data_IF_911519753822
#
_entry.id   IF_911519753822
#
_cell.length_a   1.000
_cell.length_b   1.000
_cell.length_c   1.000
_cell.angle_alpha   90.00
_cell.angle_beta   90.00
_cell.angle_gamma   90.00
#
_symmetry.space_group_name_H-M   'P 1'
#
loop_
_entity.id
_entity.type
_entity.pdbx_description
1 polymer ?
#
# COMPACT_ATOMS: atom_id res chain seq x y z
N UNK A 1 -22.67 -23.75 -23.44
CA UNK A 1 -22.32 -23.82 -24.41
C UNK A 1 -20.58 -24.09 -24.75
N UNK A 2 -20.09 -24.80 -25.23
CA UNK A 2 -18.60 -25.50 -25.17
C UNK A 2 -17.65 -25.33 -24.32
N UNK A 3 -17.37 -26.59 -23.02
CA UNK A 3 -16.23 -26.56 -23.15
C UNK A 3 -15.11 -26.43 -24.00
N UNK A 4 -14.11 -25.79 -24.03
CA UNK A 4 -12.77 -25.75 -24.62
C UNK A 4 -11.79 -24.27 -24.53
N UNK A 5 -11.37 -24.51 -23.60
CA UNK A 5 -10.18 -23.58 -23.00
C UNK A 5 -8.99 -24.29 -22.50
N UNK A 6 -8.42 -25.56 -23.34
CA UNK A 6 -7.72 -26.16 -23.34
C UNK A 6 -6.08 -25.31 -23.80
N UNK A 7 -5.33 -24.50 -22.79
CA UNK A 7 -3.70 -24.26 -23.37
C UNK A 7 -3.53 -23.97 -24.40
N UNK A 8 -3.70 -23.32 -25.55
CA UNK A 8 -3.63 -22.84 -26.29
C UNK A 8 -3.41 -21.28 -25.79
N UNK A 9 -2.23 -21.38 -25.52
CA UNK A 9 -1.63 -20.03 -26.14
C UNK A 9 -1.52 -19.21 -27.43
N UNK A 10 -2.49 -18.52 -27.45
CA UNK A 10 -2.51 -17.88 -28.51
C UNK A 10 -1.34 -16.87 -28.68
N UNK A 11 -0.42 -17.05 -30.06
CA UNK A 11 0.64 -16.52 -30.19
C UNK A 11 0.78 -15.12 -30.52
N UNK A 12 -0.92 -15.13 -31.34
CA UNK A 12 -1.28 -13.83 -31.92
C UNK A 12 -1.61 -12.56 -31.24
N UNK A 13 -1.87 -11.33 -31.48
CA UNK A 13 -2.12 -10.21 -31.02
C UNK A 13 -3.84 -10.46 -30.79
N UNK A 14 -4.50 -10.52 -29.73
CA UNK A 14 -5.83 -9.89 -29.65
C UNK A 14 -6.33 -9.11 -30.90
N UNK A 15 -7.25 -9.30 -31.25
CA UNK A 15 -7.93 -8.33 -32.69
C UNK A 15 -8.75 -7.07 -31.79
N UNK A 16 -8.94 -6.10 -32.39
CA UNK A 16 -9.11 -4.64 -31.89
C UNK A 16 -10.70 -4.98 -31.41
N UNK A 17 -11.45 -5.58 -31.59
CA UNK A 17 -13.04 -6.45 -31.64
C UNK A 17 -13.01 -7.24 -30.14
N UNK A 18 -11.58 -8.08 -30.04
CA UNK A 18 -11.85 -8.51 -28.08
C UNK A 18 -11.08 -7.66 -27.33
N UNK A 19 -10.14 -6.66 -27.71
CA UNK A 19 -10.08 -6.12 -26.74
C UNK A 19 -11.24 -5.11 -26.13
N UNK A 20 -11.69 -4.55 -26.98
CA UNK A 20 -13.37 -3.28 -26.81
C UNK A 20 -14.01 -4.64 -26.20
N UNK A 21 -14.19 -6.12 -26.54
CA UNK A 21 -15.41 -6.95 -25.51
C UNK A 21 -14.39 -7.41 -23.63
N UNK A 22 -13.44 -7.49 -23.98
CA UNK A 22 -12.55 -7.66 -22.57
C UNK A 22 -13.06 -6.55 -21.90
N UNK A 23 -13.21 -5.63 -22.31
CA UNK A 23 -13.06 -3.86 -21.52
C UNK A 23 -14.40 -4.16 -21.23
N UNK A 24 -15.19 -4.32 -21.99
CA UNK A 24 -16.74 -4.17 -21.64
C UNK A 24 -17.49 -4.97 -20.63
N UNK A 25 -16.13 -5.88 -20.35
CA UNK A 25 -16.39 -7.31 -19.47
C UNK A 25 -15.58 -6.56 -18.10
N UNK A 26 -15.03 -5.70 -18.16
CA UNK A 26 -13.87 -5.36 -17.15
C UNK A 26 -12.54 -5.68 -16.98
N UNK A 27 -12.60 -6.50 -17.77
CA UNK A 27 -11.30 -6.90 -17.42
C UNK A 27 -10.10 -6.11 -18.71
N UNK A 28 -9.55 -5.14 -17.57
CA UNK A 28 -8.50 -4.05 -18.21
C UNK A 28 -7.20 -4.71 -17.28
N UNK A 29 -6.15 -3.97 -18.02
CA UNK A 29 -4.62 -4.84 -17.32
C UNK A 29 -4.83 -3.59 -15.81
N UNK A 30 -4.34 -4.70 -15.07
CA UNK A 30 -4.09 -3.95 -13.76
C UNK A 30 -2.42 -4.99 -12.87
N UNK A 31 -1.79 -4.00 -12.66
CA UNK A 31 -0.78 -4.50 -11.96
C UNK A 31 -0.81 -4.22 -10.56
N UNK A 32 -0.98 -5.51 -9.58
CA UNK A 32 -0.86 -5.15 -8.04
C UNK A 32 0.45 -4.81 -7.60
N UNK A 33 1.33 -5.33 -7.79
CA UNK A 33 2.61 -4.79 -7.85
C UNK A 33 3.30 -3.62 -8.07
N UNK A 34 3.23 -2.85 -9.08
CA UNK A 34 2.62 -1.64 -9.44
C UNK A 34 2.16 -0.46 -8.70
N UNK A 35 1.21 -0.72 -8.15
CA UNK A 35 -0.01 -0.15 -7.11
C UNK A 35 0.54 -0.26 -5.59
N UNK A 36 1.12 -1.25 -5.40
CA UNK A 36 2.10 -1.69 -4.21
C UNK A 36 3.21 -0.62 -4.21
N UNK A 37 3.70 -0.99 -5.24
CA UNK A 37 5.16 -0.09 -5.55
C UNK A 37 4.90 1.55 -4.93
N UNK A 38 3.61 1.96 -6.01
CA UNK A 38 3.39 3.74 -6.01
C UNK A 38 2.73 3.89 -4.33
N UNK A 39 2.30 3.13 -3.88
CA UNK A 39 1.63 3.61 -2.14
C UNK A 39 2.58 3.67 -1.61
N UNK A 40 3.45 2.42 -1.35
CA UNK A 40 4.77 2.61 -0.37
C UNK A 40 5.74 3.65 -0.50
N UNK A 41 6.09 3.83 -1.79
CA UNK A 41 6.86 4.80 -1.60
C UNK A 41 6.61 6.10 -1.73
N UNK A 42 5.39 6.73 -2.54
CA UNK A 42 4.83 7.94 -2.19
C UNK A 42 4.65 8.18 -0.91
N UNK A 43 3.70 7.10 -0.35
CA UNK A 43 3.26 7.05 1.17
C UNK A 43 4.61 7.73 1.92
N UNK A 44 5.80 6.44 2.02
CA UNK A 44 6.87 6.98 2.55
C UNK A 44 7.79 8.32 2.53
N UNK A 45 7.80 8.70 1.10
CA UNK A 45 8.27 10.19 0.61
C UNK A 45 7.41 11.18 1.21
N UNK A 46 6.30 10.93 1.36
CA UNK A 46 4.98 11.73 1.93
C UNK A 46 5.32 12.51 3.86
N UNK A 47 5.95 11.10 4.05
CA UNK A 47 5.45 11.04 5.49
C UNK A 47 6.90 11.87 5.78
N UNK A 48 8.15 11.27 5.02
CA UNK A 48 8.90 12.05 5.34
C UNK A 48 9.15 13.54 4.97
N UNK A 49 8.71 14.53 3.74
CA UNK A 49 8.26 15.39 3.36
C UNK A 49 7.32 16.30 4.47
N UNK A 50 6.47 15.66 5.39
CA UNK A 50 5.48 16.22 6.15
C UNK A 50 5.81 15.76 7.46
N UNK A 51 7.22 15.23 7.76
CA UNK A 51 7.35 14.99 8.89
C UNK A 51 6.99 15.81 10.26
N UNK A 52 7.37 16.88 10.35
CA UNK A 52 7.74 18.33 10.61
C UNK A 52 6.36 18.42 11.21
N UNK A 53 4.99 18.51 9.97
CA UNK A 53 3.60 18.30 10.23
C UNK A 53 3.23 17.27 11.48
N UNK A 54 3.56 16.27 11.13
CA UNK A 54 3.30 14.85 11.75
C UNK A 54 3.90 15.22 13.28
N UNK A 55 5.25 15.86 13.41
CA UNK A 55 5.84 15.67 14.82
C UNK A 55 5.30 16.61 15.73
N UNK A 56 4.67 18.39 15.04
CA UNK A 56 4.05 18.93 15.69
C UNK A 56 3.14 18.67 16.23
N UNK A 57 2.01 18.01 15.35
CA UNK A 57 0.87 17.84 15.89
C UNK A 57 0.53 16.93 16.31
N UNK A 58 1.06 16.13 16.66
CA UNK A 58 1.49 14.63 17.72
C UNK A 58 1.85 15.89 18.70
N UNK A 59 2.69 16.75 19.36
CA UNK A 59 3.13 16.84 20.41
C UNK A 59 2.15 17.90 20.79
N UNK A 60 1.27 18.64 19.61
CA UNK A 60 0.09 19.63 20.36
C UNK A 60 -0.80 19.07 21.00
N UNK A 61 -0.94 17.51 20.08
CA UNK A 61 -2.38 17.04 20.56
C UNK A 61 -2.13 16.17 22.11
N UNK A 62 -0.67 15.63 22.20
CA UNK A 62 -0.28 15.12 23.65
C UNK A 62 -0.35 16.18 24.47
N UNK A 63 -0.32 17.26 24.20
CA UNK A 63 -0.18 18.44 25.05
C UNK A 63 -1.22 18.97 25.71
N UNK A 64 -2.37 19.05 24.43
CA UNK A 64 -3.95 19.25 24.65
C UNK A 64 -4.61 18.26 25.72
N UNK A 65 -3.97 16.82 25.68
CA UNK A 65 -4.71 15.50 25.96
C UNK A 65 -4.14 15.43 27.64
N UNK A 66 -3.25 16.40 27.81
CA UNK A 66 -2.61 15.80 28.95
C UNK A 66 -2.68 17.08 29.63
N UNK A 67 -2.71 18.36 29.21
CA UNK A 67 -3.41 19.63 30.10
C UNK A 67 -4.69 19.63 30.15
N UNK A 68 -5.04 19.05 31.09
CA UNK A 68 -6.75 19.25 31.71
C UNK A 68 -6.78 20.19 32.15
N UNK A 69 -7.78 21.18 32.38
CA UNK A 69 -8.28 22.11 33.43
C UNK A 69 -9.00 21.43 34.20
N UNK A 70 -9.16 21.59 35.68
CA UNK A 70 -9.92 20.90 36.71
C UNK A 70 -10.95 21.15 36.48
N UNK A 71 -11.75 21.91 35.82
CA UNK A 71 -13.15 22.08 35.22
C UNK A 71 -13.84 21.36 34.78
N UNK A 72 -12.62 20.50 33.64
CA UNK A 72 -13.33 19.83 32.88
C UNK A 72 -13.38 18.48 33.01
N UNK A 73 -12.32 18.45 34.20
CA UNK A 73 -12.06 16.80 34.60
C UNK A 73 -13.22 16.20 35.22
N UNK A 74 -13.69 17.07 35.76
CA UNK A 74 -15.31 16.55 36.68
C UNK A 74 -16.91 17.03 35.82
N UNK A 75 -16.54 17.29 34.88
CA UNK A 75 -17.50 17.51 33.98
C UNK A 75 -17.54 16.37 33.00
N UNK A 76 -17.99 15.73 32.80
CA UNK A 76 -18.33 14.87 31.60
C UNK A 76 -18.73 14.94 30.28
N UNK A 77 -19.51 16.14 30.17
CA UNK A 77 -19.58 16.73 28.63
C UNK A 77 -18.59 17.08 27.90
N UNK A 78 -17.98 18.38 29.27
CA UNK A 78 -16.73 18.89 28.86
C UNK A 78 -15.74 18.07 28.45
N UNK A 79 -15.12 16.73 29.42
CA UNK A 79 -13.73 15.50 28.41
C UNK A 79 -14.86 15.02 27.25
N UNK A 80 -16.33 14.74 26.96
CA UNK A 80 -16.39 14.45 25.85
C UNK A 80 -16.40 15.02 24.57
N UNK A 81 -16.12 16.44 24.60
CA UNK A 81 -15.70 17.75 23.84
C UNK A 81 -14.66 17.74 23.58
N UNK A 82 -13.80 17.36 24.47
CA UNK A 82 -12.34 17.14 24.25
C UNK A 82 -11.69 16.13 23.65
N UNK A 83 -12.40 14.98 24.04
CA UNK A 83 -12.05 13.70 23.01
C UNK A 83 -12.73 13.91 21.33
N UNK A 84 -13.55 14.72 21.38
CA UNK A 84 -13.89 15.14 19.64
C UNK A 84 -12.72 15.83 19.12
N UNK A 85 -12.69 17.01 20.09
CA UNK A 85 -11.53 17.44 19.41
C UNK A 85 -10.56 16.81 18.90
N UNK A 86 -9.90 16.69 19.75
CA UNK A 86 -8.54 15.30 19.60
C UNK A 86 -8.87 14.41 18.47
N UNK A 87 -9.86 13.70 18.35
CA UNK A 87 -10.11 12.96 17.07
C UNK A 87 -9.79 13.78 16.00
N UNK A 88 -10.72 14.97 15.91
CA UNK A 88 -10.97 15.87 14.89
C UNK A 88 -9.40 16.32 14.53
N UNK A 89 -9.10 16.95 15.47
CA UNK A 89 -7.22 16.91 15.04
C UNK A 89 -6.33 16.31 14.58
N UNK A 90 -6.54 14.89 15.04
CA UNK A 90 -5.77 13.53 14.65
C UNK A 90 -5.87 13.44 13.20
N UNK A 91 -7.63 13.36 12.85
CA UNK A 91 -7.83 13.45 11.56
C UNK A 91 -7.37 14.28 10.61
N UNK A 92 -7.44 15.60 11.10
CA UNK A 92 -7.57 16.34 10.31
C UNK A 92 -5.92 16.44 10.00
N UNK A 93 -5.17 16.11 11.07
CA UNK A 93 -3.57 15.91 10.96
C UNK A 93 -3.29 14.72 9.60
N UNK A 94 -4.13 13.70 9.32
CA UNK A 94 -3.63 12.75 8.63
C UNK A 94 -4.23 12.71 7.29
N UNK A 95 -5.33 13.75 7.66
CA UNK A 95 -5.78 14.21 5.99
C UNK A 95 -5.03 14.30 4.70
N UNK A 96 -4.17 14.98 4.90
CA UNK A 96 -2.87 14.96 3.47
C UNK A 96 -2.67 14.08 3.04
N UNK A 97 -1.90 13.09 4.33
CA UNK A 97 -1.37 11.93 3.81
C UNK A 97 -2.56 10.92 2.96
N UNK A 98 -3.37 10.61 3.23
CA UNK A 98 -4.68 9.61 3.39
C UNK A 98 -5.19 10.19 1.45
N UNK A 99 -4.99 11.73 1.79
CA UNK A 99 -5.47 12.36 0.26
C UNK A 99 -4.43 12.03 -0.95
N UNK A 100 -2.98 12.32 -0.37
CA UNK A 100 -2.30 11.64 -1.27
C UNK A 100 -2.26 9.82 -2.26
N UNK A 101 -2.30 9.48 -1.02
CA UNK A 101 -2.31 7.84 -0.68
C UNK A 101 -3.29 7.82 -2.17
N UNK A 102 -4.78 8.14 -1.67
CA UNK A 102 -5.99 8.12 -2.43
C UNK A 102 -5.91 8.32 -4.10
N UNK A 103 -4.87 9.41 -4.20
CA UNK A 103 -4.75 9.91 -5.48
C UNK A 103 -3.82 9.06 -6.28
N UNK A 104 -2.95 8.66 -5.35
CA UNK A 104 -1.56 7.40 -6.07
C UNK A 104 -2.32 6.31 -6.16
N UNK A 105 -3.41 5.68 -5.47
CA UNK A 105 -3.91 4.37 -5.69
C UNK A 105 -4.67 4.38 -6.79
N UNK A 106 -5.61 5.67 -7.26
CA UNK A 106 -6.18 5.39 -8.28
C UNK A 106 -5.84 5.56 -9.69
N UNK A 107 -4.32 6.56 -9.32
CA UNK A 107 -3.35 7.12 -10.90
C UNK A 107 -2.89 5.83 -10.96
N UNK A 108 -2.31 4.77 -10.32
CA UNK A 108 -1.43 3.64 -10.19
C UNK A 108 -2.03 2.66 -10.90
N UNK A 109 -3.50 2.56 -10.45
CA UNK A 109 -4.39 1.68 -10.82
C UNK A 109 -5.31 1.61 -12.47
N UNK A 110 -5.58 3.33 -12.44
CA UNK A 110 -5.38 3.79 -13.59
C UNK A 110 -4.42 3.37 -14.91
N UNK A 111 -3.30 3.70 -14.57
CA UNK A 111 -2.04 4.07 -15.15
C UNK A 111 -1.82 2.73 -16.37
N UNK A 112 -2.52 1.56 -16.21
CA UNK A 112 -2.63 0.45 -17.08
C UNK A 112 -3.19 -0.13 -17.90
N UNK A 113 -4.60 0.29 -17.06
CA UNK A 113 -5.64 -0.34 -17.84
C UNK A 113 -6.69 0.83 -18.25
N UNK A 114 -6.52 2.34 -17.72
CA UNK A 114 -7.19 3.23 -18.03
C UNK A 114 -8.45 2.77 -16.90
N UNK A 115 -9.84 3.93 -16.95
CA UNK A 115 -10.95 3.92 -16.77
C UNK A 115 -12.11 3.05 -17.26
N UNK A 116 -12.15 1.99 -16.83
CA UNK A 116 -13.96 1.69 -17.60
C UNK A 116 -14.23 1.02 -16.84
N UNK A 117 -15.92 1.25 -16.54
CA UNK A 117 -16.75 0.86 -16.02
C UNK A 117 -17.70 -0.26 -16.63
N UNK A 118 -17.83 -1.15 -15.90
CA UNK A 118 -17.91 -2.41 -16.64
C UNK A 118 -19.36 -3.01 -15.79
N UNK A 119 -21.08 -2.57 -15.95
CA UNK A 119 -22.49 -3.27 -15.29
C UNK A 119 -21.91 -4.73 -15.48
N UNK A 120 -21.44 -5.19 -16.06
CA UNK A 120 -21.32 -6.92 -16.23
C UNK A 120 -20.16 -7.39 -15.40
N UNK A 121 -19.16 -6.88 -14.93
CA UNK A 121 -18.12 -7.25 -14.26
C UNK A 121 -18.95 -7.11 -12.87
N UNK A 122 -19.81 -6.46 -12.55
CA UNK A 122 -20.35 -6.08 -11.31
C UNK A 122 -21.58 -7.22 -10.97
N UNK A 123 -22.05 -7.25 -11.98
CA UNK A 123 -22.88 -8.85 -11.27
C UNK A 123 -22.85 -10.31 -10.88
N UNK A 124 -23.30 -10.68 -9.92
CA UNK A 124 -23.05 -11.93 -8.89
C UNK A 124 -22.30 -12.92 -10.32
N UNK A 125 -21.73 -13.10 -10.56
CA UNK A 125 -21.13 -14.76 -11.26
C UNK A 125 -21.00 -15.74 -10.17
N UNK A 126 -22.16 -16.64 -9.92
CA UNK A 126 -22.33 -17.91 -9.10
C UNK A 126 -20.83 -19.34 -9.97
N UNK A 127 -20.51 -18.87 -11.29
CA UNK A 127 -19.20 -19.72 -11.36
C UNK A 127 -17.96 -19.26 -10.90
N UNK A 128 -18.02 -18.04 -10.29
CA UNK A 128 -16.47 -18.05 -9.44
C UNK A 128 -16.80 -18.56 -8.01
N UNK A 129 -17.67 -18.72 -6.97
CA UNK A 129 -18.02 -19.57 -6.24
C UNK A 129 -17.61 -21.26 -6.01
N UNK A 130 -17.33 -21.63 -6.92
CA UNK A 130 -17.29 -22.77 -7.16
C UNK A 130 -15.80 -23.66 -6.23
N UNK A 131 -15.88 -24.21 -4.98
CA UNK A 131 -14.59 -24.22 -4.57
C UNK A 131 -13.67 -25.49 -5.06
N UNK A 132 -14.49 -26.30 -6.06
CA UNK A 132 -13.70 -27.57 -6.56
C UNK A 132 -12.46 -27.08 -7.79
N UNK A 133 -13.00 -25.93 -8.31
CA UNK A 133 -13.00 -24.85 -9.56
C UNK A 133 -11.23 -24.31 -8.39
N UNK A 134 -11.71 -23.55 -7.15
CA UNK A 134 -11.09 -22.59 -6.91
C UNK A 134 -9.42 -23.69 -6.50
N UNK A 135 -10.04 -25.23 -5.95
CA UNK A 135 -8.73 -25.95 -5.40
C UNK A 135 -7.78 -25.98 -6.52
N UNK A 136 -8.36 -26.85 -7.58
CA UNK A 136 -7.72 -27.36 -8.97
C UNK A 136 -6.46 -25.92 -9.30
N UNK A 137 -7.29 -25.01 -9.16
CA UNK A 137 -6.59 -23.22 -9.61
C UNK A 137 -5.08 -23.55 -8.78
N UNK A 138 -5.53 -23.03 -7.57
CA UNK A 138 -4.40 -23.40 -6.07
C UNK A 138 -3.57 -25.07 -6.41
N UNK A 139 -3.85 -25.86 -6.57
CA UNK A 139 -2.89 -27.27 -7.03
C UNK A 139 -2.82 -27.74 -8.21
N UNK A 140 -2.44 -25.97 -9.24
CA UNK A 140 -1.91 -26.33 -11.13
C UNK A 140 -0.84 -26.37 -11.05
N UNK A 141 -0.27 -26.21 -11.86
CA UNK A 141 0.90 -25.88 -12.65
C UNK A 141 0.77 -24.35 -12.35
N UNK A 142 0.27 -23.38 -12.73
CA UNK A 142 -0.08 -22.46 -12.97
C UNK A 142 0.19 -21.52 -11.36
N UNK A 143 -0.70 -22.75 -10.21
CA UNK A 143 -0.37 -22.04 -8.86
C UNK A 143 1.01 -22.37 -8.58
N UNK A 144 1.34 -23.56 -8.59
CA UNK A 144 3.32 -23.47 -8.67
C UNK A 144 4.03 -22.39 -9.13
N UNK A 145 3.45 -21.93 -10.22
CA UNK A 145 4.53 -21.11 -10.61
C UNK A 145 4.52 -19.72 -10.11
N UNK A 146 2.74 -19.34 -10.00
CA UNK A 146 2.32 -17.98 -8.97
C UNK A 146 2.90 -17.83 -7.79
N UNK A 147 3.28 -19.30 -6.96
CA UNK A 147 4.30 -19.63 -5.77
C UNK A 147 5.41 -19.05 -6.09
N UNK A 148 6.05 -20.15 -7.06
CA UNK A 148 7.66 -19.63 -7.03
C UNK A 148 7.80 -18.20 -7.70
N UNK A 149 7.36 -17.92 -8.57
CA UNK A 149 7.02 -15.86 -8.46
C UNK A 149 7.00 -15.19 -6.90
N UNK A 150 6.37 -15.65 -6.32
CA UNK A 150 5.94 -14.45 -4.80
C UNK A 150 6.80 -15.60 -3.97
N UNK A 151 7.41 -16.68 -4.23
CA UNK A 151 8.73 -16.59 -3.33
C UNK A 151 10.04 -16.11 -3.60
N UNK A 152 10.25 -15.72 -5.06
CA UNK A 152 11.41 -14.94 -5.70
C UNK A 152 11.27 -13.37 -4.79
N UNK A 153 9.91 -12.88 -5.15
CA UNK A 153 9.33 -11.78 -4.92
C UNK A 153 9.91 -11.61 -2.86
N UNK A 154 9.36 -12.69 -2.24
CA UNK A 154 9.63 -12.82 -0.62
C UNK A 154 11.09 -12.58 -0.32
N UNK A 155 12.30 -13.62 -1.02
CA UNK A 155 13.58 -13.35 -1.27
C UNK A 155 14.48 -12.08 -1.39
N UNK A 156 14.14 -11.36 -2.53
CA UNK A 156 14.30 -10.25 -2.63
C UNK A 156 14.27 -9.17 -1.79
N UNK A 157 12.52 -9.12 -1.53
CA UNK A 157 12.32 -7.75 -0.15
C UNK A 157 12.77 -8.00 0.82
N UNK A 158 12.96 -9.59 0.97
CA UNK A 158 13.68 -9.85 3.06
C UNK A 158 15.07 -9.41 2.47
N UNK A 159 15.74 -9.72 1.25
CA UNK A 159 16.89 -9.57 1.63
C UNK A 159 17.60 -8.44 1.09
N UNK A 160 16.50 -7.50 0.66
CA UNK A 160 16.92 -5.74 0.95
C UNK A 160 16.75 -5.46 2.24
N UNK A 161 15.52 -5.44 2.58
CA UNK A 161 15.22 -5.35 4.24
C UNK A 161 16.09 -5.53 4.91
N UNK A 162 16.92 -7.21 4.95
CA UNK A 162 18.01 -7.29 6.11
C UNK A 162 19.42 -6.41 5.40
N UNK A 163 19.54 -6.36 4.31
CA UNK A 163 20.69 -5.62 3.59
C UNK A 163 20.44 -3.89 3.88
N UNK A 164 19.43 -3.57 4.24
CA UNK A 164 19.23 -2.01 4.53
C UNK A 164 19.22 -1.99 6.17
N UNK A 165 18.41 -3.13 6.61
CA UNK A 165 18.70 -3.19 8.58
C UNK A 165 20.60 -3.08 8.63
N UNK A 166 20.84 -4.05 8.13
CA UNK A 166 22.71 -4.53 8.29
C UNK A 166 23.54 -2.79 8.63
N UNK A 167 23.17 -2.21 6.87
CA UNK A 167 23.97 -1.31 6.71
C UNK A 167 23.36 -0.06 7.49
N UNK A 168 22.16 0.23 8.24
CA UNK A 168 21.78 1.16 9.30
C UNK A 168 21.80 0.86 10.79
N UNK A 169 22.78 -0.64 10.60
CA UNK A 169 22.90 -0.66 12.04
C UNK A 169 24.08 -0.17 13.31
N UNK A 170 25.17 0.52 12.29
CA UNK A 170 25.63 1.49 13.27
C UNK A 170 24.80 2.47 13.32
N UNK A 171 24.02 3.27 12.69
CA UNK A 171 22.93 4.20 13.17
C UNK A 171 22.27 4.28 14.04
N UNK A 172 21.56 2.72 13.95
CA UNK A 172 20.49 2.42 15.26
C UNK A 172 21.37 2.36 16.50
N UNK A 173 22.60 1.54 16.60
CA UNK A 173 23.20 1.77 17.82
C UNK A 173 23.57 3.00 18.44
N UNK A 174 24.03 4.12 17.44
CA UNK A 174 24.36 5.26 17.81
C UNK A 174 23.05 6.01 18.62
N UNK A 175 21.88 5.97 18.20
CA UNK A 175 20.84 6.54 18.61
C UNK A 175 21.02 6.06 20.45
N UNK A 176 21.37 5.47 21.16
CA UNK A 176 21.33 5.14 22.49
C UNK A 176 22.52 6.59 23.11
N UNK A 177 23.13 6.42 22.38
CA UNK A 177 24.31 7.66 23.11
C UNK A 177 23.65 9.29 22.44
N UNK A 178 22.38 9.69 21.76
CA UNK A 178 22.21 10.67 21.28
C UNK A 178 21.04 11.26 22.35
N UNK A 179 20.88 12.96 22.90
CA UNK A 179 20.16 12.86 23.52
C UNK A 179 18.68 12.88 22.95
N UNK A 180 17.22 12.66 24.22
CA UNK A 180 16.01 12.43 23.35
C UNK A 180 16.16 13.23 22.42
N UNK A 181 15.38 14.11 22.15
CA UNK A 181 14.78 15.14 20.97
C UNK A 181 15.98 14.80 19.87
N UNK A 182 17.12 15.10 19.71
CA UNK A 182 17.68 14.64 18.68
C UNK A 182 17.44 13.29 18.24
N UNK A 183 17.83 12.26 19.40
CA UNK A 183 17.46 11.03 19.03
C UNK A 183 16.28 10.15 18.16
N UNK A 184 15.25 11.08 18.93
CA UNK A 184 13.53 10.73 18.21
C UNK A 184 13.29 11.07 16.91
N UNK A 185 14.39 12.88 16.25
CA UNK A 185 14.46 12.84 15.62
C UNK A 185 15.48 12.25 14.07
N UNK A 186 16.53 11.90 14.85
CA UNK A 186 17.24 10.67 13.85
C UNK A 186 16.29 8.89 13.69
N UNK A 187 15.94 8.69 14.79
CA UNK A 187 15.37 7.51 14.72
C UNK A 187 13.81 7.79 13.45
N UNK A 188 13.49 8.88 13.33
CA UNK A 188 12.31 8.75 12.40
C UNK A 188 12.68 9.12 11.12
N UNK A 189 14.11 9.31 10.94
CA UNK A 189 14.91 10.00 9.80
C UNK A 189 15.34 8.35 9.37
N UNK A 190 15.88 7.71 9.93
CA UNK A 190 16.29 6.49 9.61
C UNK A 190 15.34 5.51 9.10
N UNK A 191 14.24 5.43 10.08
CA UNK A 191 12.89 4.42 9.59
C UNK A 191 12.65 5.28 8.09
N UNK A 192 12.33 6.65 7.86
CA UNK A 192 11.67 6.85 7.25
C UNK A 192 12.51 6.82 5.79
N UNK A 193 14.06 6.88 6.05
CA UNK A 193 15.00 6.62 4.91
C UNK A 193 14.53 4.99 4.37
N UNK A 194 14.94 4.06 5.63
CA UNK A 194 14.56 2.72 5.34
C UNK A 194 13.54 2.10 4.74
N UNK A 195 12.08 2.61 5.10
CA UNK A 195 11.20 2.62 4.19
C UNK A 195 11.39 2.95 2.81
N UNK A 196 12.08 4.12 2.53
CA UNK A 196 11.63 4.67 1.08
C UNK A 196 12.94 3.49 0.16
N UNK A 197 13.95 3.42 0.95
CA UNK A 197 15.20 2.51 0.63
C UNK A 197 14.43 0.76 -0.09
N UNK A 198 13.73 0.29 1.10
CA UNK A 198 13.16 -0.71 0.98
C UNK A 198 11.94 -0.81 -0.35
N UNK A 199 11.16 0.03 0.02
CA UNK A 199 10.06 0.86 -1.35
C UNK A 199 10.71 0.44 -2.36
N UNK A 200 11.83 1.22 -2.91
CA UNK A 200 12.64 1.38 -4.39
C UNK A 200 12.84 -0.46 -4.74
N UNK A 201 12.83 -0.95 -3.68
CA UNK A 201 13.06 -2.91 -4.18
C UNK A 201 12.01 -2.75 -4.95
N UNK A 202 11.01 -2.64 -4.87
CA UNK A 202 9.58 -2.56 -5.56
C UNK A 202 9.09 -2.47 -6.58
N UNK A 203 9.86 -1.55 -6.99
CA UNK A 203 10.14 -0.92 -8.68
C UNK A 203 10.80 -2.17 -9.33
N UNK A 204 11.91 -2.87 -9.17
CA UNK A 204 12.14 -4.21 -9.86
C UNK A 204 10.95 -5.05 -9.81
N UNK A 205 10.44 -5.32 -9.18
CA UNK A 205 9.13 -6.30 -8.93
C UNK A 205 7.90 -5.82 -9.93
N UNK A 206 7.62 -4.44 -9.95
CA UNK A 206 6.40 -3.65 -10.81
C UNK A 206 7.08 -4.02 -12.04
N UNK A 207 8.49 -3.72 -13.11
CA UNK A 207 8.89 -3.46 -13.77
C UNK A 207 9.22 -4.80 -14.13
N UNK A 208 8.82 -6.01 -13.46
CA UNK A 208 8.50 -7.70 -14.30
C UNK A 208 7.71 -8.12 -14.13
N UNK A 209 6.39 -7.33 -13.46
CA UNK A 209 4.78 -7.28 -13.50
C UNK A 209 3.83 -6.95 -14.67
N UNK A 210 4.42 -5.54 -14.73
CA UNK A 210 3.65 -4.85 -15.99
C UNK A 210 3.65 -5.59 -17.23
N UNK A 211 4.68 -6.37 -17.83
CA UNK A 211 4.30 -6.34 -19.05
C UNK A 211 3.56 -7.59 -19.70
N UNK A 212 2.92 -8.34 -17.77
CA UNK A 212 2.10 -9.47 -18.29
C UNK A 212 0.80 -8.82 -17.71
#
# INVERSE_FOLDING_TARGET
MAENDTGQERTEQPTPKRLQDARRKGQIARSRELNTMAITLVGGLTMMMMSGHFGQGMSELMRKGFSIARADAFDSHAMLNRLVEAVADALLMLLPLFAIIVVVAILSSVALGGITISTEAMSPKLSKLDPIKGMKRVFSLKGLMELAKSMAKFVLIGGATTLVLWLSLDRFIALSGMHLQQGIAALGNLVGWSLVLISTTLILIALVDVPF
#
